data_IF_184733094315
#
_entry.id   IF_184733094315
#
_cell.length_a   1.000
_cell.length_b   1.000
_cell.length_c   1.000
_cell.angle_alpha   90.00
_cell.angle_beta   90.00
_cell.angle_gamma   90.00
#
_symmetry.space_group_name_H-M   'P 1'
#
loop_
_entity.id
_entity.type
_entity.pdbx_description
1 polymer ?
#
# COMPACT_ATOMS: atom_id res chain seq x y z
N UNK A 1 -9.48 4.30 -37.90
CA UNK A 1 -8.15 3.09 -37.53
C UNK A 1 -9.01 1.99 -36.60
N UNK A 2 -8.89 0.80 -36.89
CA UNK A 2 -8.79 -0.13 -35.71
C UNK A 2 -8.05 -0.09 -34.85
N UNK A 3 -8.10 -0.67 -33.44
CA UNK A 3 -7.10 -0.48 -32.38
C UNK A 3 -6.76 -2.17 -32.93
N UNK A 4 -5.39 -2.15 -32.81
CA UNK A 4 -4.52 -3.54 -32.18
C UNK A 4 -4.06 -3.23 -31.05
N UNK A 5 -3.60 -4.54 -30.62
CA UNK A 5 -2.98 -4.79 -29.10
C UNK A 5 -1.96 -5.52 -29.54
N UNK A 6 -0.91 -5.41 -28.92
CA UNK A 6 0.16 -6.29 -29.15
C UNK A 6 1.38 -6.05 -27.96
N UNK A 7 1.66 -7.28 -27.52
CA UNK A 7 2.94 -7.31 -26.80
C UNK A 7 4.12 -6.40 -26.60
N UNK A 8 4.62 -6.19 -25.77
CA UNK A 8 5.96 -5.06 -25.37
C UNK A 8 6.68 -6.93 -25.46
N UNK A 9 7.74 -7.07 -26.39
CA UNK A 9 8.89 -7.68 -26.97
C UNK A 9 10.35 -6.93 -26.96
N UNK A 10 10.27 -5.84 -28.11
CA UNK A 10 11.58 -5.22 -28.17
C UNK A 10 11.86 -4.23 -27.05
N UNK A 11 12.65 -3.69 -27.00
CA UNK A 11 13.55 -2.53 -25.94
C UNK A 11 12.80 -1.06 -26.66
N UNK A 12 12.74 -0.96 -27.80
CA UNK A 12 12.13 0.09 -28.52
C UNK A 12 10.61 0.31 -27.84
N UNK A 13 9.64 -1.21 -27.22
CA UNK A 13 8.21 -1.07 -26.84
C UNK A 13 8.74 -0.63 -25.34
N UNK A 14 8.96 -1.62 -24.84
CA UNK A 14 9.24 -0.38 -23.53
C UNK A 14 9.34 0.74 -23.03
N UNK A 15 10.66 1.41 -24.13
CA UNK A 15 10.91 2.88 -23.94
C UNK A 15 9.39 3.27 -24.19
N UNK A 16 8.42 3.05 -25.23
CA UNK A 16 6.94 3.15 -25.51
C UNK A 16 6.31 2.86 -24.21
N UNK A 17 6.14 2.16 -23.72
CA UNK A 17 5.37 1.43 -22.93
C UNK A 17 5.73 2.23 -21.50
N UNK A 18 6.72 2.80 -21.34
CA UNK A 18 7.49 3.60 -20.03
C UNK A 18 7.35 4.85 -20.47
N UNK A 19 6.98 5.73 -21.10
CA UNK A 19 6.83 6.85 -21.81
C UNK A 19 5.27 7.42 -22.53
N UNK A 20 4.24 6.28 -22.57
CA UNK A 20 3.36 6.67 -22.47
C UNK A 20 2.52 7.71 -21.99
N UNK A 21 2.62 7.50 -20.68
CA UNK A 21 1.93 8.75 -19.51
C UNK A 21 2.25 10.01 -20.40
N UNK A 22 3.62 10.46 -20.63
CA UNK A 22 3.86 11.76 -20.60
C UNK A 22 2.92 12.51 -22.45
N UNK A 23 2.15 11.18 -22.65
CA UNK A 23 1.56 11.46 -24.09
C UNK A 23 0.00 11.59 -23.73
N UNK A 24 -0.14 11.09 -23.03
CA UNK A 24 -1.59 11.12 -21.93
C UNK A 24 -1.98 12.08 -21.23
N UNK A 25 -0.93 12.66 -20.29
CA UNK A 25 -1.42 13.46 -18.73
C UNK A 25 -0.65 15.00 -19.91
N UNK A 26 -1.49 15.90 -19.62
CA UNK A 26 -1.43 17.09 -19.76
C UNK A 26 -0.21 17.49 -18.92
N UNK A 27 0.90 18.59 -20.32
CA UNK A 27 1.72 19.32 -19.10
C UNK A 27 1.29 20.43 -18.08
N UNK A 28 1.79 20.45 -16.69
CA UNK A 28 1.54 21.09 -15.47
C UNK A 28 0.11 20.71 -14.93
N UNK A 29 -0.70 19.21 -15.13
CA UNK A 29 -1.23 18.81 -14.63
C UNK A 29 -1.17 18.33 -13.18
N UNK A 30 -1.86 17.69 -12.14
CA UNK A 30 -1.82 17.49 -11.21
C UNK A 30 -0.65 15.89 -11.38
N UNK A 31 -0.60 15.04 -12.35
CA UNK A 31 0.01 14.33 -12.16
C UNK A 31 1.69 14.21 -12.48
N UNK A 32 2.27 13.57 -11.59
CA UNK A 32 3.95 13.56 -12.03
C UNK A 32 5.20 12.91 -11.98
N UNK A 33 5.33 12.89 -13.13
CA UNK A 33 6.45 12.00 -13.89
C UNK A 33 7.60 11.03 -13.35
N UNK A 34 7.29 9.78 -13.34
CA UNK A 34 8.03 9.05 -12.70
C UNK A 34 9.54 8.94 -13.20
N UNK A 35 10.71 8.91 -12.20
CA UNK A 35 12.28 8.43 -13.34
C UNK A 35 11.79 7.49 -14.31
N UNK A 36 12.02 7.71 -15.26
CA UNK A 36 12.33 6.73 -16.62
C UNK A 36 13.12 5.22 -16.32
N UNK A 37 14.59 5.66 -15.78
CA UNK A 37 15.25 4.41 -14.98
C UNK A 37 14.25 3.74 -13.86
N UNK A 38 13.71 4.09 -12.64
CA UNK A 38 13.33 2.95 -12.39
C UNK A 38 12.06 2.64 -12.97
N UNK A 39 10.91 3.33 -13.57
CA UNK A 39 10.27 2.46 -13.86
C UNK A 39 10.85 1.13 -15.01
N UNK A 40 11.53 1.59 -15.61
CA UNK A 40 12.23 0.51 -16.90
C UNK A 40 12.90 -0.60 -15.86
N UNK A 41 13.76 0.05 -14.65
CA UNK A 41 13.99 -1.08 -13.40
C UNK A 41 13.02 -1.96 -12.86
N UNK A 42 11.67 -1.37 -12.91
CA UNK A 42 10.53 -2.17 -12.24
C UNK A 42 9.97 -3.21 -12.97
N UNK A 43 10.09 -2.90 -14.37
CA UNK A 43 8.94 -3.94 -15.25
C UNK A 43 10.62 -4.86 -15.94
N UNK A 44 11.72 -4.86 -15.45
CA UNK A 44 12.94 -5.62 -15.70
C UNK A 44 12.31 -6.99 -14.91
N UNK A 45 12.09 -7.95 -15.44
CA UNK A 45 12.21 -9.50 -14.99
C UNK A 45 13.20 -10.18 -14.76
N UNK A 46 14.83 -9.69 -14.85
CA UNK A 46 15.94 -10.32 -14.59
C UNK A 46 16.19 -9.33 -13.44
N UNK A 47 15.64 -8.27 -13.01
CA UNK A 47 15.87 -7.37 -12.03
C UNK A 47 15.16 -7.28 -10.54
N UNK A 48 14.24 -7.33 -10.96
CA UNK A 48 12.89 -7.04 -10.11
C UNK A 48 13.22 -8.49 -9.54
N UNK A 49 12.81 -8.18 -8.26
CA UNK A 49 12.24 -9.63 -6.92
C UNK A 49 11.32 -10.13 -7.32
N UNK A 50 9.92 -9.17 -7.81
CA UNK A 50 8.80 -9.51 -7.99
C UNK A 50 8.64 -11.01 -8.70
N UNK A 51 9.47 -11.09 -9.47
CA UNK A 51 9.68 -12.57 -11.21
C UNK A 51 9.95 -13.60 -10.31
N UNK A 52 10.53 -13.52 -8.99
CA UNK A 52 10.87 -14.81 -8.67
C UNK A 52 9.57 -15.78 -8.42
N UNK A 53 8.57 -14.84 -8.11
CA UNK A 53 7.21 -15.54 -7.83
C UNK A 53 6.24 -15.53 -8.51
N UNK A 54 6.07 -14.21 -9.39
CA UNK A 54 5.41 -13.83 -10.52
C UNK A 54 5.62 -14.04 -12.08
N UNK A 55 4.57 -14.07 -12.97
CA UNK A 55 4.70 -13.70 -13.91
C UNK A 55 3.97 -12.30 -14.41
N UNK A 56 3.95 -12.07 -15.71
CA UNK A 56 3.57 -10.44 -16.78
C UNK A 56 3.71 -10.51 -17.51
N UNK A 57 2.68 -9.92 -18.55
CA UNK A 57 2.96 -9.39 -19.67
C UNK A 57 2.48 -8.19 -19.95
N UNK A 58 3.07 -7.55 -20.61
CA UNK A 58 3.04 -5.98 -21.12
C UNK A 58 2.20 -5.26 -22.59
N UNK A 59 1.26 -5.41 -22.81
CA UNK A 59 0.66 -4.74 -23.45
C UNK A 59 0.53 -3.14 -23.87
N UNK A 60 0.54 -3.00 -25.50
CA UNK A 60 0.42 -1.69 -26.15
C UNK A 60 -0.69 -1.68 -26.96
N UNK A 61 -1.79 -0.53 -26.90
CA UNK A 61 -2.74 -0.53 -27.73
C UNK A 61 -2.22 0.73 -28.80
N UNK A 62 -2.44 0.30 -30.32
CA UNK A 62 -1.83 1.25 -30.96
C UNK A 62 -3.42 1.01 -32.26
N UNK A 63 -3.32 2.66 -32.63
CA UNK A 63 -4.29 3.44 -33.66
C UNK A 63 -3.24 3.77 -34.15
N UNK A 64 -3.51 3.59 -35.67
CA UNK A 64 -2.67 4.68 -36.80
C UNK A 64 -1.12 5.08 -36.82
N UNK A 65 -0.51 3.45 -36.37
CA UNK A 65 0.36 3.53 -35.92
C UNK A 65 1.38 4.44 -34.36
N UNK A 66 0.05 5.02 -33.65
CA UNK A 66 0.62 5.64 -32.39
C UNK A 66 -0.14 5.06 -30.72
N UNK A 67 1.03 4.50 -30.42
CA UNK A 67 0.56 3.54 -28.87
C UNK A 67 -0.56 4.99 -28.31
N UNK A 68 -1.64 4.54 -28.21
CA UNK A 68 -3.10 5.21 -27.08
C UNK A 68 -3.26 4.46 -25.88
N UNK A 69 -2.33 3.25 -25.70
CA UNK A 69 -2.75 3.48 -24.33
C UNK A 69 -1.73 1.79 -23.93
N UNK A 70 -1.64 1.75 -22.43
CA UNK A 70 -0.88 0.44 -22.25
C UNK A 70 -1.86 0.09 -20.96
N UNK A 71 -0.95 -1.50 -20.43
CA UNK A 71 -1.74 -2.39 -19.41
C UNK A 71 -0.60 -2.99 -19.04
N UNK A 72 -0.69 -3.81 -17.79
CA UNK A 72 -0.02 -5.16 -17.46
C UNK A 72 -0.94 -6.39 -17.50
N UNK A 73 -0.93 -7.26 -17.37
CA UNK A 73 -1.76 -8.53 -16.84
C UNK A 73 -0.60 -9.04 -16.07
N UNK A 74 -0.65 -9.98 -14.98
CA UNK A 74 0.34 -10.40 -14.31
C UNK A 74 -0.28 -11.81 -13.18
N UNK A 75 0.17 -12.51 -12.67
CA UNK A 75 0.19 -13.25 -11.52
C UNK A 75 0.96 -13.50 -10.38
N UNK A 76 0.51 -13.23 -9.60
CA UNK A 76 1.31 -13.35 -8.29
C UNK A 76 1.58 -14.88 -7.39
N UNK A 77 1.62 -16.07 -8.13
CA UNK A 77 1.63 -16.87 -7.49
C UNK A 77 1.62 -17.08 -5.64
N UNK A 78 2.42 -16.29 -5.06
CA UNK A 78 2.76 -16.41 -4.11
C UNK A 78 1.36 -15.21 -3.19
N UNK A 79 1.14 -14.63 -3.71
CA UNK A 79 -0.56 -13.96 -3.33
C UNK A 79 -1.33 -14.65 -3.58
N UNK A 80 -1.47 -15.65 -4.14
CA UNK A 80 -2.69 -16.51 -4.58
C UNK A 80 -2.44 -17.40 -3.32
N UNK A 81 -1.09 -18.36 -3.56
CA UNK A 81 -0.93 -18.94 -2.30
C UNK A 81 -1.37 -18.43 -0.90
N UNK A 82 -1.02 -17.49 -0.68
CA UNK A 82 -1.14 -16.81 0.35
C UNK A 82 -2.57 -16.62 1.16
N UNK A 83 -3.16 -16.57 0.03
CA UNK A 83 -4.85 -16.28 -0.07
C UNK A 83 -5.41 -17.25 0.00
N UNK A 84 -5.34 -18.07 -1.01
CA UNK A 84 -6.04 -19.47 -1.48
C UNK A 84 -6.63 -18.93 -2.32
N UNK A 85 -6.31 -18.09 -3.13
CA UNK A 85 -7.43 -17.46 -4.74
C UNK A 85 -6.61 -17.96 -5.66
N UNK A 86 -7.09 -17.38 -6.73
CA UNK A 86 -6.18 -17.54 -8.59
C UNK A 86 -6.60 -16.34 -9.44
N UNK A 87 -6.31 -15.32 -8.41
CA UNK A 87 -6.59 -13.91 -8.97
C UNK A 87 -5.35 -13.80 -10.03
N UNK A 88 -6.10 -12.99 -11.51
CA UNK A 88 -4.76 -12.30 -11.55
C UNK A 88 -5.11 -10.86 -11.85
N UNK A 89 -4.09 -10.31 -11.95
CA UNK A 89 -4.09 -8.80 -11.25
C UNK A 89 -3.43 -8.11 -12.93
N UNK A 90 -4.16 -6.88 -12.90
CA UNK A 90 -3.68 -5.82 -13.75
C UNK A 90 -3.32 -4.82 -13.20
N UNK A 91 -2.37 -4.32 -14.22
CA UNK A 91 -1.81 -2.64 -13.62
C UNK A 91 -1.10 -1.92 -14.26
N UNK A 92 -0.13 -0.81 -14.13
CA UNK A 92 0.23 0.10 -15.50
C UNK A 92 -0.87 0.74 -16.03
N UNK A 93 -1.91 0.76 -16.14
CA UNK A 93 -3.31 1.12 -16.90
C UNK A 93 -3.01 2.80 -17.43
N UNK A 94 -2.61 2.76 -18.32
CA UNK A 94 -2.86 4.17 -19.14
C UNK A 94 -3.73 4.37 -20.69
N UNK A 95 -4.39 4.86 -20.88
CA UNK A 95 -5.14 4.99 -21.91
C UNK A 95 -5.59 6.78 -22.71
N UNK A 96 -5.61 6.75 -23.44
CA UNK A 96 -6.52 8.27 -24.03
C UNK A 96 -7.76 7.96 -23.63
N UNK A 97 -8.59 9.21 -23.59
CA UNK A 97 -10.29 8.51 -23.36
C UNK A 97 -10.68 8.19 -24.98
N UNK A 98 -10.58 6.60 -24.91
CA UNK A 98 -10.79 6.30 -26.00
C UNK A 98 -11.05 4.76 -25.91
N UNK A 99 -12.49 4.24 -25.54
CA UNK A 99 -13.15 3.17 -25.04
C UNK A 99 -12.83 1.95 -25.44
N UNK A 100 -12.96 1.67 -27.30
CA UNK A 100 -12.51 0.96 -27.64
C UNK A 100 -11.34 0.24 -27.67
N UNK A 101 -9.88 1.42 -27.49
CA UNK A 101 -8.51 1.07 -27.13
C UNK A 101 -8.68 0.35 -25.73
N UNK A 102 -9.26 0.87 -24.38
CA UNK A 102 -8.81 0.66 -23.20
C UNK A 102 -10.12 -0.89 -22.93
N UNK A 103 -11.03 -1.46 -23.83
CA UNK A 103 -11.66 -2.37 -23.60
C UNK A 103 -10.73 -3.25 -24.41
N UNK A 104 -10.26 -3.18 -25.50
CA UNK A 104 -9.24 -3.80 -26.25
C UNK A 104 -7.90 -4.21 -25.27
N UNK A 105 -7.43 -3.52 -24.79
CA UNK A 105 -6.08 -3.87 -23.78
C UNK A 105 -6.88 -4.87 -22.51
N UNK A 106 -7.72 -4.40 -21.78
CA UNK A 106 -8.26 -5.05 -20.67
C UNK A 106 -9.09 -6.68 -21.12
N UNK A 107 -9.34 -6.90 -22.49
CA UNK A 107 -9.95 -8.06 -23.37
C UNK A 107 -8.82 -8.81 -23.07
N UNK A 108 -7.51 -8.24 -23.91
CA UNK A 108 -6.14 -8.83 -24.01
C UNK A 108 -5.52 -9.49 -22.44
N UNK A 109 -5.44 -8.55 -21.44
CA UNK A 109 -4.95 -9.08 -20.13
C UNK A 109 -6.30 -9.80 -19.60
N UNK A 110 -7.36 -9.72 -19.67
CA UNK A 110 -8.69 -10.70 -19.15
C UNK A 110 -7.91 -12.17 -20.06
N UNK A 111 -8.19 -12.09 -21.18
CA UNK A 111 -7.71 -13.98 -22.43
C UNK A 111 -6.29 -14.28 -21.77
N UNK A 112 -5.22 -13.19 -21.58
CA UNK A 112 -3.72 -13.89 -20.79
C UNK A 112 -4.02 -14.29 -19.59
N UNK A 113 -4.81 -13.66 -18.62
CA UNK A 113 -5.21 -13.87 -16.99
C UNK A 113 -5.97 -15.04 -17.28
N UNK A 114 -6.81 -15.68 -18.10
CA UNK A 114 -7.72 -16.71 -18.15
C UNK A 114 -6.95 -18.41 -18.82
N UNK A 115 -5.77 -17.84 -19.67
CA UNK A 115 -4.99 -19.21 -20.28
C UNK A 115 -4.02 -19.70 -19.06
N UNK A 116 -3.95 -18.46 -17.81
CA UNK A 116 -3.23 -19.11 -16.74
C UNK A 116 -4.03 -19.90 -15.54
N UNK A 117 -4.99 -20.01 -15.82
CA UNK A 117 -6.25 -20.46 -15.17
C UNK A 117 -7.01 -19.82 -13.95
N UNK A 118 -6.87 -17.99 -13.90
CA UNK A 118 -6.99 -17.06 -12.83
C UNK A 118 -8.41 -17.58 -13.15
N UNK A 119 -9.16 -17.41 -12.22
CA UNK A 119 -10.86 -16.88 -11.99
C UNK A 119 -11.07 -15.50 -11.74
N UNK A 120 -10.48 -14.54 -11.77
CA UNK A 120 -10.81 -13.21 -11.40
C UNK A 120 -9.56 -12.92 -11.60
N UNK A 121 -10.03 -11.44 -12.10
CA UNK A 121 -9.27 -10.27 -12.92
C UNK A 121 -9.66 -8.76 -12.13
N UNK A 122 -8.08 -8.40 -11.02
CA UNK A 122 -8.55 -7.62 -9.72
C UNK A 122 -7.07 -6.73 -10.15
N UNK A 123 -7.51 -5.33 -10.06
CA UNK A 123 -6.72 -4.10 -9.84
C UNK A 123 -7.58 -2.62 -10.08
N UNK A 124 -6.90 -1.87 -10.70
CA UNK A 124 -5.44 -1.53 -11.19
C UNK A 124 -4.20 -2.18 -9.82
N UNK A 125 -3.03 -2.60 -9.79
CA UNK A 125 -1.57 -2.68 -9.29
C UNK A 125 -0.99 -2.58 -9.94
N UNK A 126 -0.05 -1.84 -9.44
CA UNK A 126 1.47 -2.29 -10.11
C UNK A 126 2.54 -3.13 -9.53
N UNK A 127 1.96 -4.13 -10.30
CA UNK A 127 2.39 -5.62 -9.23
C UNK A 127 1.75 -6.02 -8.19
N UNK A 128 2.01 -5.33 -7.22
CA UNK A 128 1.15 -5.44 -5.87
C UNK A 128 0.61 -4.30 -5.13
N UNK A 129 0.09 -4.54 -4.03
CA UNK A 129 -0.22 -3.41 -2.58
C UNK A 129 0.29 -2.78 -2.26
N UNK A 130 1.83 -3.12 -2.58
CA UNK A 130 2.79 -2.29 -1.84
C UNK A 130 3.60 -0.97 -3.14
N UNK A 131 2.91 -1.46 -4.45
CA UNK A 131 3.43 -0.12 -5.18
C UNK A 131 2.06 0.67 -5.47
N UNK A 132 1.98 1.48 -6.57
CA UNK A 132 0.67 2.38 -6.80
C UNK A 132 -0.46 1.38 -7.16
N UNK A 133 -1.44 1.48 -6.55
CA UNK A 133 -2.83 0.78 -6.62
C UNK A 133 -3.54 1.33 -6.35
N UNK A 134 -4.56 0.66 -6.86
CA UNK A 134 -6.14 1.36 -7.28
C UNK A 134 -6.27 2.64 -7.85
N UNK A 135 -7.57 2.67 -8.61
CA UNK A 135 -7.93 4.23 -9.82
C UNK A 135 -8.27 5.08 -8.81
N UNK A 136 -7.79 5.93 -8.97
CA UNK A 136 -8.47 7.30 -8.48
C UNK A 136 -9.74 7.66 -9.01
N UNK A 137 -10.97 7.97 -8.10
CA UNK A 137 -12.37 8.11 -8.30
C UNK A 137 -12.88 8.99 -7.75
N UNK A 138 -11.91 9.57 -6.84
CA UNK A 138 -12.38 11.27 -6.39
C UNK A 138 -11.17 11.82 -5.90
N UNK A 139 -11.18 13.54 -6.07
CA UNK A 139 -9.92 14.19 -5.39
C UNK A 139 -8.77 14.45 -7.07
N UNK A 140 -9.13 14.38 -7.96
CA UNK A 140 -8.61 14.88 -9.26
C UNK A 140 -7.83 16.03 -9.09
N UNK A 141 -8.11 16.98 -8.83
CA UNK A 141 -7.27 17.96 -8.96
C UNK A 141 -6.31 18.54 -7.73
N UNK A 142 -5.73 17.02 -6.93
CA UNK A 142 -5.00 17.42 -6.21
C UNK A 142 -4.07 16.40 -7.02
N UNK A 143 -2.67 16.67 -6.42
CA UNK A 143 -1.57 16.01 -6.83
C UNK A 143 -1.29 14.40 -5.83
N UNK A 144 -1.13 13.46 -6.46
CA UNK A 144 -0.98 12.17 -6.17
C UNK A 144 0.89 12.78 -5.32
N UNK A 145 0.85 11.86 -4.14
CA UNK A 145 2.12 11.97 -2.58
C UNK A 145 2.93 11.02 -3.47
N UNK A 146 3.81 10.48 -3.14
CA UNK A 146 4.79 9.60 -3.76
C UNK A 146 4.18 8.23 -3.18
N UNK A 147 4.31 7.11 -4.22
CA UNK A 147 3.44 5.84 -4.55
C UNK A 147 2.11 5.65 -4.30
N UNK A 148 1.77 6.57 -4.97
CA UNK A 148 0.07 7.41 -4.92
C UNK A 148 0.30 7.39 -7.03
N UNK A 149 -0.81 6.85 -7.44
CA UNK A 149 -1.23 6.60 -8.55
C UNK A 149 -2.28 7.89 -8.71
N UNK A 150 -2.04 8.39 -9.83
CA UNK A 150 -2.92 9.33 -10.29
C UNK A 150 -3.31 9.28 -11.65
N UNK A 151 -4.64 9.23 -11.53
CA UNK A 151 -5.99 9.08 -13.13
C UNK A 151 -6.64 10.25 -13.55
N UNK A 152 -6.38 10.14 -14.68
CA UNK A 152 -7.72 11.12 -15.03
C UNK A 152 -9.23 10.78 -14.82
N UNK A 153 -10.46 11.92 -14.78
CA UNK A 153 -11.54 11.16 -14.16
C UNK A 153 -11.93 10.23 -15.48
N UNK A 154 -11.95 10.21 -16.76
CA UNK A 154 -12.67 9.37 -17.58
C UNK A 154 -11.92 7.95 -17.05
N UNK A 155 -10.96 7.22 -16.74
CA UNK A 155 -10.49 6.03 -16.87
C UNK A 155 -11.71 5.64 -15.83
N UNK A 156 -12.66 5.62 -15.28
CA UNK A 156 -13.35 5.42 -14.01
C UNK A 156 -14.51 5.04 -15.48
N UNK A 157 -15.20 5.56 -16.26
CA UNK A 157 -16.04 5.60 -17.12
C UNK A 157 -15.24 4.31 -18.30
N UNK A 158 -14.07 4.44 -18.34
CA UNK A 158 -13.62 3.18 -19.44
C UNK A 158 -13.05 1.84 -18.69
N UNK A 159 -12.89 1.46 -17.48
CA UNK A 159 -12.81 0.77 -16.53
C UNK A 159 -14.07 -0.21 -16.54
N UNK A 160 -15.37 0.63 -16.02
CA UNK A 160 -16.77 0.71 -15.99
C UNK A 160 -17.18 -0.01 -17.37
N UNK A 161 -17.23 0.58 -17.99
CA UNK A 161 -17.54 0.23 -19.57
C UNK A 161 -17.01 -1.22 -19.84
N UNK A 162 -15.92 -1.34 -19.59
CA UNK A 162 -15.76 -2.69 -19.89
C UNK A 162 -16.12 -3.88 -18.93
N UNK A 163 -17.28 -3.44 -18.06
CA UNK A 163 -18.02 -4.50 -16.81
C UNK A 163 -17.28 -4.74 -15.78
N UNK A 164 -16.21 -3.84 -15.52
CA UNK A 164 -15.07 -4.59 -14.11
C UNK A 164 -16.15 -3.45 -13.27
N UNK A 165 -16.47 -4.23 -11.55
CA UNK A 165 -17.06 -3.75 -10.69
C UNK A 165 -16.05 -3.49 -10.04
N UNK A 166 -16.90 -2.42 -8.53
CA UNK A 166 -15.87 -2.50 -7.80
C UNK A 166 -16.17 -3.44 -6.85
N UNK A 167 -14.76 -3.45 -6.66
CA UNK A 167 -14.34 -4.56 -5.71
C UNK A 167 -13.71 -4.01 -3.75
N UNK A 168 -13.22 -2.78 -3.91
CA UNK A 168 -12.67 -2.27 -2.48
C UNK A 168 -12.14 -0.61 -2.65
N UNK A 169 -12.97 0.14 -1.71
CA UNK A 169 -12.64 1.73 -1.73
C UNK A 169 -11.84 1.86 -1.16
N UNK A 170 -10.69 2.47 -1.00
CA UNK A 170 -9.69 3.27 -0.30
C UNK A 170 -9.54 4.64 -0.18
N UNK A 171 -9.29 4.90 1.19
CA UNK A 171 -9.72 6.66 1.69
C UNK A 171 -8.01 6.96 1.70
N UNK A 172 -7.81 7.77 1.20
CA UNK A 172 -6.65 9.28 1.57
C UNK A 172 -7.49 10.36 2.67
N UNK A 173 -6.73 10.02 3.59
CA UNK A 173 -6.54 11.11 4.89
C UNK A 173 -5.60 12.25 4.81
N UNK A 174 -6.15 13.64 5.02
CA UNK A 174 -5.27 14.31 4.58
C UNK A 174 -5.42 15.22 6.52
N UNK A 175 -3.90 15.81 6.93
CA UNK A 175 -3.91 16.65 7.70
C UNK A 175 -3.04 17.41 7.82
N UNK A 176 -3.68 18.79 8.54
CA UNK A 176 -3.30 20.02 8.50
C UNK A 176 -2.44 19.89 9.99
N UNK A 177 -1.27 19.94 9.86
CA UNK A 177 -0.31 20.42 11.09
C UNK A 177 -0.31 21.47 11.47
N UNK A 178 -0.65 22.73 10.89
CA UNK A 178 -1.45 24.14 11.61
C UNK A 178 -2.52 23.80 12.67
N UNK A 179 -3.15 22.76 12.74
CA UNK A 179 -4.29 22.21 13.52
C UNK A 179 -3.80 21.26 14.79
N UNK A 180 -2.59 21.36 15.12
CA UNK A 180 -1.68 20.88 16.44
C UNK A 180 -2.44 20.81 17.54
N UNK A 181 -3.36 22.03 17.42
CA UNK A 181 -4.41 22.00 19.44
C UNK A 181 -5.18 21.32 19.23
N UNK A 182 -5.72 20.32 17.76
CA UNK A 182 -6.53 19.10 18.00
C UNK A 182 -6.14 17.76 18.32
N UNK A 183 -4.84 17.64 18.89
CA UNK A 183 -4.35 15.82 19.48
C UNK A 183 -5.52 16.27 20.73
N UNK A 184 -6.58 14.84 20.53
CA UNK A 184 -7.20 14.89 21.59
C UNK A 184 -6.35 14.40 23.42
N UNK A 185 -6.88 15.05 24.34
CA UNK A 185 -6.25 14.64 25.30
C UNK A 185 -5.64 13.47 25.86
N UNK A 186 -6.66 12.85 25.55
CA UNK A 186 -6.91 11.36 26.14
C UNK A 186 -5.87 10.43 24.96
N UNK A 187 -5.18 10.91 23.81
CA UNK A 187 -4.27 10.22 23.07
C UNK A 187 -2.69 10.71 23.43
N UNK A 188 -2.82 11.68 23.99
CA UNK A 188 -1.51 12.51 24.90
C UNK A 188 -1.24 11.56 26.53
N UNK A 189 -2.34 10.68 27.26
CA UNK A 189 -2.60 10.47 28.63
C UNK A 189 -1.97 9.09 28.16
N UNK A 190 -2.50 8.75 27.11
CA UNK A 190 -2.29 7.32 26.66
C UNK A 190 -1.37 7.02 26.31
N UNK A 191 -0.10 7.76 25.38
CA UNK A 191 0.95 7.89 25.10
C UNK A 191 1.97 7.81 26.02
N UNK A 192 1.53 8.83 27.58
CA UNK A 192 2.51 8.98 28.74
C UNK A 192 2.35 7.97 29.29
N UNK A 193 1.39 7.10 29.53
CA UNK A 193 0.99 5.62 30.44
C UNK A 193 2.12 4.26 29.31
N UNK A 194 1.96 4.16 27.94
CA UNK A 194 2.81 3.12 27.46
C UNK A 194 3.77 2.78 28.27
N UNK A 195 4.78 3.75 28.20
CA UNK A 195 6.41 2.95 28.92
C UNK A 195 5.91 2.59 30.13
N UNK A 196 5.65 2.95 31.49
CA UNK A 196 5.30 2.88 32.60
C UNK A 196 4.41 1.98 32.73
N UNK A 197 2.97 1.48 32.21
CA UNK A 197 2.54 0.33 32.23
C UNK A 197 2.85 -1.09 31.56
N UNK A 198 2.76 -0.84 30.41
CA UNK A 198 3.03 -1.80 29.31
C UNK A 198 4.28 -1.84 28.80
N UNK A 199 5.37 -0.86 29.62
CA UNK A 199 6.87 -1.52 29.09
C UNK A 199 7.56 -1.08 27.75
N UNK A 200 6.84 -0.30 27.05
CA UNK A 200 6.53 -0.54 25.44
C UNK A 200 7.32 1.70 25.50
N UNK A 201 8.35 1.35 24.63
CA UNK A 201 9.37 2.29 24.13
C UNK A 201 9.26 2.68 22.95
N UNK A 202 9.44 3.94 22.12
CA UNK A 202 9.30 4.41 21.29
C UNK A 202 10.58 5.33 20.81
N UNK A 203 10.80 4.80 19.52
CA UNK A 203 12.16 4.90 18.94
C UNK A 203 12.18 5.13 17.55
N UNK A 204 13.15 6.42 17.13
CA UNK A 204 13.51 6.26 15.78
C UNK A 204 14.48 5.15 15.26
N UNK A 205 14.11 4.61 13.70
CA UNK A 205 14.60 3.68 13.14
C UNK A 205 16.03 4.14 12.74
N UNK A 206 17.31 3.46 13.13
CA UNK A 206 18.54 3.72 13.08
C UNK A 206 18.90 3.26 11.49
N UNK A 207 19.63 4.58 10.89
CA UNK A 207 20.07 4.46 9.12
C UNK A 207 21.32 3.91 9.36
N UNK A 208 21.77 3.60 10.01
CA UNK A 208 23.39 3.38 10.10
C UNK A 208 22.83 1.29 9.92
N UNK A 209 21.46 0.62 10.49
CA UNK A 209 21.49 -0.42 10.70
C UNK A 209 20.19 -0.74 9.98
N UNK A 210 19.80 0.50 8.40
CA UNK A 210 18.78 0.44 7.96
C UNK A 210 18.32 -1.46 7.67
N UNK A 211 19.15 -2.21 7.32
CA UNK A 211 18.70 -3.67 6.75
C UNK A 211 18.34 -4.69 7.85
N UNK A 212 18.70 -4.46 9.31
CA UNK A 212 17.80 -4.66 10.38
C UNK A 212 16.27 -4.05 10.53
N UNK A 213 16.60 -2.78 10.68
CA UNK A 213 15.20 -1.92 10.89
C UNK A 213 14.31 -2.03 10.40
N UNK A 214 14.31 -2.72 8.54
CA UNK A 214 13.10 -2.72 7.39
C UNK A 214 12.93 -4.48 7.89
N UNK A 215 13.95 -5.34 8.58
CA UNK A 215 13.29 -6.78 9.01
C UNK A 215 12.67 -6.73 10.19
N UNK A 216 12.69 -6.06 10.91
CA UNK A 216 12.19 -5.53 12.24
C UNK A 216 10.58 -4.60 11.94
N UNK A 217 10.56 -3.66 11.01
CA UNK A 217 9.07 -2.82 10.50
C UNK A 217 8.69 -4.22 9.74
N UNK A 218 9.00 -5.20 8.62
CA UNK A 218 8.32 -5.94 8.37
C UNK A 218 8.00 -7.30 8.99
N UNK A 219 8.60 -7.63 10.41
CA UNK A 219 7.97 -8.68 11.09
C UNK A 219 6.38 -8.25 11.77
N UNK A 220 6.83 -6.82 12.00
CA UNK A 220 5.13 -5.86 13.52
C UNK A 220 3.96 -5.53 11.30
N UNK A 221 4.59 -5.26 10.72
CA UNK A 221 3.93 -5.43 9.17
C UNK A 221 3.39 -6.17 8.86
N UNK A 222 3.54 -7.39 8.99
CA UNK A 222 3.29 -8.76 8.68
C UNK A 222 2.12 -9.19 9.57
N UNK A 223 2.29 -9.28 11.11
CA UNK A 223 1.62 -9.48 12.04
C UNK A 223 -0.01 -8.64 11.69
N UNK A 224 0.57 -7.25 11.47
CA UNK A 224 -0.31 -6.20 12.00
C UNK A 224 -1.47 -6.00 10.14
N UNK A 225 -1.22 -6.94 9.28
CA UNK A 225 -1.81 -6.50 8.34
C UNK A 225 -2.04 -8.13 7.71
N UNK A 226 -1.42 -9.44 8.34
CA UNK A 226 -2.17 -10.20 7.85
C UNK A 226 -3.33 -11.17 6.99
N UNK A 227 -4.29 -10.59 7.50
CA UNK A 227 -6.10 -10.15 7.41
C UNK A 227 -6.17 -9.37 6.32
N UNK A 228 -5.11 -8.48 6.12
CA UNK A 228 -5.64 -7.05 4.87
C UNK A 228 -6.20 -7.86 3.60
N UNK A 229 -6.92 -7.00 3.13
CA UNK A 229 -7.22 -7.09 1.57
C UNK A 229 -5.84 -6.98 0.77
N UNK A 230 -6.03 -7.84 0.12
CA UNK A 230 -4.26 -7.73 -1.57
C UNK A 230 -3.27 -8.07 -1.05
N UNK A 231 -3.17 -7.98 0.75
CA UNK A 231 -1.75 -8.78 1.11
C UNK A 231 -1.26 -10.01 1.18
N UNK A 232 0.17 -9.82 0.93
CA UNK A 232 1.22 -11.03 1.24
C UNK A 232 2.25 -10.42 1.81
N UNK A 233 2.70 -11.76 2.52
CA UNK A 233 4.04 -11.31 2.96
C UNK A 233 5.69 -10.77 1.96
N UNK A 234 6.13 -10.17 2.23
CA UNK A 234 7.16 -9.47 1.14
C UNK A 234 8.40 -10.69 1.53
N UNK A 235 8.64 -11.03 0.44
CA UNK A 235 10.29 -11.84 -0.09
C UNK A 235 11.46 -11.21 1.04
N UNK A 236 12.58 -11.93 1.42
CA UNK A 236 13.66 -11.07 1.93
C UNK A 236 14.21 -10.54 0.63
N UNK A 237 14.55 -11.00 -0.72
CA UNK A 237 14.79 -9.97 -1.54
C UNK A 237 14.68 -8.80 -1.59
N UNK A 238 13.22 -9.00 -1.87
CA UNK A 238 11.86 -7.85 -1.47
C UNK A 238 12.50 -6.80 -0.93
N UNK A 239 12.47 -7.56 0.25
CA UNK A 239 12.66 -6.37 1.61
C UNK A 239 14.28 -5.87 1.69
N UNK A 240 15.39 -6.40 0.98
CA UNK A 240 16.54 -5.82 0.58
C UNK A 240 16.44 -4.82 -0.75
N UNK A 241 15.41 -4.95 -1.79
CA UNK A 241 15.39 -3.36 -2.57
C UNK A 241 14.89 -2.77 -2.07
N UNK A 242 13.40 -2.91 -0.95
CA UNK A 242 13.04 -2.03 -0.38
C UNK A 242 13.92 -1.02 0.66
N UNK A 243 14.61 -1.64 1.44
CA UNK A 243 15.81 -0.88 2.01
C UNK A 243 16.45 -0.52 1.24
N UNK A 244 16.97 -0.71 0.31
CA UNK A 244 17.98 0.02 -0.53
C UNK A 244 17.01 0.75 -1.28
N UNK A 245 15.94 1.16 -2.00
CA UNK A 245 15.72 1.60 -2.43
C UNK A 245 14.63 3.04 -1.45
N UNK A 246 14.27 3.23 -0.12
CA UNK A 246 14.26 3.70 0.86
C UNK A 246 15.28 4.75 1.32
N UNK A 247 16.60 4.13 1.00
CA UNK A 247 17.44 4.69 1.94
C UNK A 247 18.25 6.07 1.32
N UNK A 248 17.97 6.44 0.34
CA UNK A 248 18.13 7.88 0.02
C UNK A 248 16.71 9.02 -0.04
N UNK A 249 15.84 8.47 0.44
CA UNK A 249 14.20 8.95 0.89
C UNK A 249 13.93 9.28 1.81
N UNK A 250 14.53 8.05 2.74
CA UNK A 250 13.99 7.90 4.42
C UNK A 250 14.50 9.00 4.58
N UNK A 251 13.73 9.49 5.77
CA UNK A 251 13.83 10.73 6.77
C UNK A 251 13.48 9.67 8.22
N UNK A 252 14.74 9.63 9.07
CA UNK A 252 14.64 8.60 10.02
C UNK A 252 13.98 9.35 11.31
N UNK A 253 13.29 10.48 11.07
CA UNK A 253 12.89 11.22 12.10
C UNK A 253 11.38 10.81 12.13
N UNK A 254 10.74 10.14 10.63
CA UNK A 254 9.69 9.97 10.59
C UNK A 254 9.14 8.45 10.18
N UNK A 255 10.13 7.42 10.89
CA UNK A 255 10.56 6.14 10.72
C UNK A 255 10.44 5.55 12.08
N UNK A 256 9.20 5.52 12.45
CA UNK A 256 9.13 4.97 14.38
C UNK A 256 9.10 3.38 14.26
N UNK A 257 9.82 3.01 15.55
CA UNK A 257 9.57 1.49 15.89
C UNK A 257 9.35 1.42 17.55
N UNK A 258 7.96 0.99 17.94
CA UNK A 258 7.62 0.87 19.13
C UNK A 258 8.23 -0.37 19.48
N UNK A 259 8.61 -0.57 20.91
CA UNK A 259 9.43 -2.37 21.22
C UNK A 259 9.00 -2.11 22.11
N UNK A 260 9.08 -3.83 22.81
CA UNK A 260 9.35 -4.06 24.50
C UNK A 260 10.15 -5.15 24.55
N UNK A 261 10.55 -4.84 25.41
CA UNK A 261 11.83 -5.71 26.30
C UNK A 261 12.40 -6.14 24.50
N UNK A 262 12.85 -5.26 23.72
CA UNK A 262 13.64 -4.88 22.39
C UNK A 262 12.97 -5.99 21.57
N UNK A 263 11.84 -6.59 21.26
CA UNK A 263 11.08 -7.23 20.20
C UNK A 263 10.27 -6.02 20.18
N UNK A 264 10.17 -5.41 18.22
CA UNK A 264 9.29 -4.79 17.84
C UNK A 264 7.63 -5.15 17.84
N UNK A 265 6.71 -4.34 18.29
CA UNK A 265 5.31 -4.37 18.61
C UNK A 265 4.72 -3.09 17.96
N UNK A 266 5.38 -1.89 17.69
CA UNK A 266 4.34 -1.20 16.70
C UNK A 266 5.60 -0.35 15.17
N UNK A 267 5.00 -0.28 14.59
CA UNK A 267 5.93 0.71 13.44
C UNK A 267 4.65 1.88 12.64
N UNK A 268 5.37 3.11 12.68
CA UNK A 268 5.30 4.02 12.09
C UNK A 268 6.00 4.38 11.12
N UNK A 269 5.63 4.55 9.13
CA UNK A 269 6.47 5.20 8.23
C UNK A 269 5.77 6.44 7.54
N UNK A 270 6.79 7.51 7.60
CA UNK A 270 5.97 8.40 6.96
C UNK A 270 7.32 8.36 5.93
N UNK A 271 6.92 9.10 4.75
CA UNK A 271 7.77 9.69 3.76
C UNK A 271 7.90 10.47 3.51
N UNK A 272 8.36 11.80 3.42
CA UNK A 272 9.05 13.82 2.74
C UNK A 272 8.37 13.02 1.25
N UNK A 273 7.23 13.73 1.14
CA UNK A 273 6.65 13.61 -0.78
C UNK A 273 7.52 14.41 -1.32
N UNK A 274 8.43 13.30 -1.98
CA UNK A 274 9.08 13.82 -2.71
C UNK A 274 8.74 13.49 -4.29
N UNK A 275 7.17 13.29 -4.59
CA UNK A 275 6.97 13.85 -5.53
C UNK A 275 7.00 15.45 -6.16
N UNK A 276 7.14 16.41 -5.10
CA UNK A 276 6.84 17.53 -4.82
C UNK A 276 8.54 17.72 -5.72
N UNK A 277 9.38 16.97 -5.75
CA UNK A 277 10.68 16.70 -6.42
C UNK A 277 10.68 16.51 -7.55
N UNK A 278 9.87 14.82 -8.12
CA UNK A 278 10.18 14.47 -9.15
C UNK A 278 9.03 15.52 -10.14
N UNK A 279 8.11 16.09 -9.59
CA UNK A 279 7.13 16.93 -10.76
C UNK A 279 8.34 17.94 -11.30
N UNK A 280 9.43 18.60 -10.93
CA UNK A 280 10.53 19.39 -11.32
C UNK A 280 11.52 18.63 -12.08
N UNK A 281 11.11 17.33 -12.03
CA UNK A 281 12.61 16.56 -13.03
C UNK A 281 12.15 15.81 -14.13
N UNK A 282 11.00 16.13 -14.40
CA UNK A 282 10.23 15.61 -15.91
C UNK A 282 10.89 14.31 -16.17
N UNK A 283 10.87 12.87 -14.57
CA UNK A 283 11.19 12.14 -15.27
C UNK A 283 13.09 11.60 -15.53
N UNK A 284 13.49 12.94 -15.26
CA UNK A 284 15.39 12.95 -15.93
C UNK A 284 16.26 13.43 -14.49
N UNK A 285 16.62 12.35 -13.93
CA UNK A 285 17.62 12.72 -12.88
C UNK A 285 18.95 13.40 -13.65
N UNK A 286 19.56 12.49 -14.57
CA UNK A 286 20.97 12.96 -15.33
C UNK A 286 20.52 14.02 -16.82
N UNK A 287 21.52 14.84 -16.98
CA UNK A 287 22.60 15.15 -15.91
C UNK A 287 22.84 16.02 -15.12
N UNK A 288 21.87 16.70 -15.23
CA UNK A 288 21.84 17.81 -13.86
C UNK A 288 20.27 18.12 -12.88
N UNK A 289 19.69 16.88 -12.99
CA UNK A 289 18.44 16.92 -12.41
C UNK A 289 18.58 16.22 -11.09
N UNK A 290 19.74 15.88 -10.63
CA UNK A 290 20.19 15.66 -9.18
C UNK A 290 20.44 16.84 -8.48
N UNK A 291 21.11 17.89 -9.39
CA UNK A 291 21.22 19.26 -8.49
C UNK A 291 19.97 19.86 -8.28
N UNK A 292 18.97 19.83 -9.11
CA UNK A 292 17.55 20.41 -9.04
C UNK A 292 16.89 19.37 -7.82
N UNK A 293 16.87 18.21 -7.93
CA UNK A 293 16.70 17.24 -6.30
C UNK A 293 16.93 17.55 -5.28
N UNK A 294 18.47 17.92 -4.88
CA UNK A 294 19.22 18.10 -3.86
C UNK A 294 18.70 19.93 -3.54
N UNK A 295 18.37 20.51 -3.84
CA UNK A 295 18.00 21.98 -3.76
C UNK A 295 16.26 21.69 -3.46
N UNK A 296 15.71 20.84 -4.24
CA UNK A 296 14.05 21.06 -4.40
C UNK A 296 13.65 19.98 -2.80
N UNK A 297 14.74 19.21 -2.48
CA UNK A 297 14.49 18.36 -0.90
C UNK A 297 14.43 18.94 0.11
N UNK A 298 15.14 20.08 0.16
CA UNK A 298 14.99 21.19 0.92
C UNK A 298 14.08 22.04 1.43
N UNK A 299 12.62 21.99 -0.15
CA UNK A 299 11.43 22.63 0.26
C UNK A 299 10.76 21.75 0.38
N UNK A 300 10.65 20.47 0.83
CA UNK A 300 9.64 19.63 1.03
C UNK A 300 8.80 19.80 2.13
N UNK A 301 7.08 20.09 1.94
CA UNK A 301 6.69 20.63 3.43
C UNK A 301 5.06 19.38 3.11
N UNK A 302 5.57 18.59 2.91
CA UNK A 302 4.39 17.01 2.70
C UNK A 302 5.29 15.86 3.64
N UNK A 303 4.64 15.40 4.17
CA UNK A 303 4.58 13.94 4.18
C UNK A 303 3.49 12.97 4.35
N UNK A 304 3.85 11.50 3.47
CA UNK A 304 2.75 10.71 3.39
C UNK A 304 3.06 9.29 4.51
N UNK A 305 1.80 9.42 5.71
CA UNK A 305 2.14 8.10 6.38
C UNK A 305 2.01 7.09 5.96
N UNK A 306 2.27 6.09 5.00
CA UNK A 306 2.58 5.04 4.43
C UNK A 306 1.84 3.81 5.01
N UNK A 307 2.50 3.52 6.24
CA UNK A 307 2.30 2.66 7.38
C UNK A 307 2.08 2.95 8.95
N UNK A 308 1.30 2.73 9.75
CA UNK A 308 0.90 2.75 10.96
C UNK A 308 0.25 1.79 11.44
N UNK A 309 0.85 1.19 12.06
CA UNK A 309 0.64 -0.21 12.71
C UNK A 309 0.87 -1.16 13.84
N UNK A 310 0.09 -1.81 14.62
CA UNK A 310 0.39 -2.75 15.69
C UNK A 310 -0.08 -4.43 15.58
N UNK A 311 0.83 -4.81 16.38
CA UNK A 311 0.68 -5.98 16.65
C UNK A 311 -0.53 -6.59 17.45
N UNK A 312 -1.11 -7.53 17.14
CA UNK A 312 -2.62 -7.50 17.48
C UNK A 312 -3.05 -7.74 18.64
N UNK A 313 -2.00 -8.46 19.34
CA UNK A 313 -1.99 -8.41 21.22
C UNK A 313 -1.61 -7.23 21.86
N UNK A 314 -1.39 -6.05 20.88
CA UNK A 314 -0.86 -4.67 21.88
C UNK A 314 -1.74 -3.58 21.34
N UNK A 315 -2.70 -3.85 20.55
CA UNK A 315 -4.22 -2.72 19.86
C UNK A 315 -4.69 -1.81 21.14
N UNK A 316 -4.76 -2.41 22.01
CA UNK A 316 -5.49 -1.96 22.99
C UNK A 316 -4.45 -1.35 24.26
N UNK A 317 -3.35 -1.16 23.83
CA UNK A 317 -2.37 -0.92 24.91
C UNK A 317 -2.13 0.44 24.95
N UNK A 318 -2.86 1.20 24.14
CA UNK A 318 -2.36 2.98 23.24
C UNK A 318 -1.01 3.19 22.34
N UNK A 319 -0.35 1.75 22.18
CA UNK A 319 1.28 1.90 21.29
C UNK A 319 0.70 2.79 19.68
N UNK A 320 -0.51 2.98 19.14
CA UNK A 320 -1.26 3.27 18.25
C UNK A 320 -1.01 5.06 18.85
N UNK A 321 -1.26 5.45 19.47
CA UNK A 321 -1.52 6.59 19.94
C UNK A 321 0.00 7.28 20.60
N UNK A 322 0.90 6.60 21.34
CA UNK A 322 2.10 7.06 21.39
C UNK A 322 2.95 7.44 19.42
N UNK A 323 2.72 6.15 19.13
CA UNK A 323 2.96 6.81 17.23
C UNK A 323 2.75 7.83 16.70
N UNK A 324 1.38 7.75 17.14
CA UNK A 324 0.52 9.43 16.54
C UNK A 324 1.46 10.95 17.04
N UNK A 325 1.41 10.40 18.69
CA UNK A 325 2.48 11.57 19.48
C UNK A 325 3.43 12.41 18.83
N UNK A 326 4.08 11.16 18.48
CA UNK A 326 5.49 11.20 18.31
C UNK A 326 5.61 11.65 16.66
N UNK A 327 5.01 11.33 15.82
CA UNK A 327 4.74 11.85 14.64
C UNK A 327 4.78 13.82 14.40
N UNK A 328 3.14 13.53 15.39
CA UNK A 328 2.81 15.21 15.50
C UNK A 328 4.29 15.62 16.39
N UNK A 329 5.21 15.33 17.10
CA UNK A 329 6.15 15.94 17.67
C UNK A 329 7.36 16.35 16.44
N UNK A 330 7.17 14.90 15.85
CA UNK A 330 8.48 15.35 14.62
C UNK A 330 8.13 16.73 13.78
N UNK A 331 6.38 16.58 12.91
CA UNK A 331 5.89 17.32 12.87
C UNK A 331 6.12 18.87 13.31
N UNK A 332 6.07 18.60 14.66
CA UNK A 332 6.11 20.32 15.42
C UNK A 332 7.72 20.85 15.15
N UNK A 333 9.10 19.76 15.26
CA UNK A 333 10.48 20.61 14.92
C UNK A 333 10.69 20.36 13.34
N UNK A 334 9.47 20.33 12.47
CA UNK A 334 10.04 20.14 11.17
C UNK A 334 9.53 21.12 10.11
N UNK A 335 9.64 21.57 8.66
CA UNK A 335 8.92 22.19 7.80
C UNK A 335 8.02 21.21 7.21
N UNK A 336 7.11 20.18 7.50
CA UNK A 336 5.85 19.81 7.26
C UNK A 336 4.93 20.44 7.33
N UNK A 337 4.37 20.45 6.69
CA UNK A 337 2.53 21.63 7.06
C UNK A 337 1.65 20.98 6.66
N UNK A 338 1.46 19.36 6.27
CA UNK A 338 0.65 18.58 5.74
C UNK A 338 0.85 17.20 5.68
N UNK A 339 0.27 16.17 6.02
CA UNK A 339 0.39 14.82 6.05
C UNK A 339 -0.77 14.18 5.66
N UNK A 340 -0.52 13.36 4.73
CA UNK A 340 -1.44 12.57 3.76
C UNK A 340 -1.12 11.35 4.14
N UNK A 341 -2.31 10.55 5.05
CA UNK A 341 -2.23 9.18 5.25
C UNK A 341 -3.17 8.11 4.83
N UNK A 342 -2.50 6.71 4.62
CA UNK A 342 -3.22 5.52 4.08
C UNK A 342 -2.33 5.42 2.76
N UNK A 343 -2.97 4.05 2.02
CA UNK A 343 -4.55 3.55 2.10
C UNK A 343 -5.29 3.44 3.23
N UNK A 344 -6.12 3.99 3.57
CA UNK A 344 -7.35 2.83 4.47
C UNK A 344 -8.22 2.52 3.95
N UNK A 345 -8.63 1.12 4.15
CA UNK A 345 -10.11 0.49 3.08
C UNK A 345 -10.80 1.69 4.08
N UNK A 346 -12.13 1.72 3.28
CA UNK A 346 -13.53 2.33 3.42
C UNK A 346 -14.18 1.78 4.46
N UNK A 347 -13.95 0.27 4.39
CA UNK A 347 -14.59 -1.03 5.84
C UNK A 347 -13.80 -0.73 7.18
N UNK A 348 -12.52 -0.02 6.78
CA UNK A 348 -11.74 0.21 8.35
C UNK A 348 -12.30 0.89 9.06
N UNK A 349 -13.47 0.84 9.81
CA UNK A 349 -14.00 1.66 10.70
C UNK A 349 -13.36 2.26 11.82
N UNK A 350 -12.72 1.31 12.55
CA UNK A 350 -11.55 1.73 14.00
C UNK A 350 -10.93 2.87 13.02
N UNK A 351 -9.94 2.60 12.08
CA UNK A 351 -8.86 3.44 11.54
C UNK A 351 -9.72 4.85 11.13
N UNK A 352 -10.99 4.75 10.10
CA UNK A 352 -11.72 6.33 9.95
C UNK A 352 -11.88 6.77 11.24
N UNK A 353 -12.37 6.65 11.97
CA UNK A 353 -12.75 7.25 13.45
C UNK A 353 -11.68 7.71 13.97
N UNK A 354 -10.67 7.12 14.27
CA UNK A 354 -9.56 7.33 14.72
C UNK A 354 -8.83 8.76 13.39
N UNK A 355 -8.79 8.30 12.26
CA UNK A 355 -8.31 9.88 11.49
C UNK A 355 -9.69 10.74 11.52
N UNK A 356 -10.45 10.72 11.74
CA UNK A 356 -11.60 12.01 12.08
C UNK A 356 -11.56 12.43 14.07
N UNK A 357 -11.17 11.97 14.46
CA UNK A 357 -10.77 11.84 15.67
C UNK A 357 -9.51 12.80 16.27
N UNK A 358 -8.20 12.84 14.96
CA UNK A 358 -7.25 14.03 14.91
C UNK A 358 -7.70 14.95 14.31
N UNK A 359 -8.74 15.39 13.49
CA UNK A 359 -9.22 15.82 12.59
C UNK A 359 -8.85 16.49 10.98
N UNK A 360 -8.01 14.53 10.81
CA UNK A 360 -8.15 14.49 9.49
C UNK A 360 -9.25 14.48 8.07
N UNK A 361 -9.21 15.06 7.39
CA UNK A 361 -10.04 15.00 6.54
C UNK A 361 -10.20 13.96 4.83
N UNK A 362 -10.84 13.17 4.53
CA UNK A 362 -10.85 12.49 2.90
C UNK A 362 -11.01 13.15 2.30
N UNK A 363 -9.69 13.31 1.04
CA UNK A 363 -9.19 14.01 0.48
C UNK A 363 -9.43 13.54 -1.24
N UNK A 364 -8.43 12.16 -1.17
CA UNK A 364 -8.97 11.19 -2.35
C UNK A 364 -9.99 10.12 -1.64
N UNK A 365 -10.35 9.12 -2.83
CA UNK A 365 -10.59 7.55 -3.07
C UNK A 365 -10.51 7.34 -4.11
N UNK A 366 -9.29 6.30 -3.77
CA UNK A 366 -8.66 4.86 -4.96
C UNK A 366 -9.55 3.76 -4.71
N UNK A 367 -9.81 3.18 -5.59
CA UNK A 367 -10.73 2.08 -6.43
C UNK A 367 -10.24 0.38 -6.49
N UNK A 368 -10.38 0.06 -6.11
CA UNK A 368 -9.77 -1.45 -6.80
C UNK A 368 -11.38 -1.68 -7.61
N UNK A 369 -11.38 -2.60 -9.12
CA UNK A 369 -11.83 -2.50 -9.67
C UNK A 369 -11.78 -4.56 -9.62
N UNK A 370 -12.69 -5.32 -10.20
CA UNK A 370 -12.42 -6.54 -10.23
C UNK A 370 -14.07 -7.64 -11.52
N UNK A 371 -13.13 -8.46 -12.15
CA UNK A 371 -13.98 -9.21 -13.20
C UNK A 371 -13.74 -10.36 -12.84
N UNK A 372 -15.19 -10.76 -12.62
CA UNK A 372 -15.33 -12.73 -13.09
C UNK A 372 -14.42 -12.99 -14.32
N UNK A 373 -13.43 -14.17 -14.13
CA UNK A 373 -13.10 -14.95 -15.45
C UNK A 373 -13.79 -15.93 -15.57
N UNK A 374 -14.27 -15.95 -17.32
CA UNK A 374 -15.34 -17.14 -17.64
C UNK A 374 -14.76 -18.39 -17.46
N UNK A 375 -14.64 -20.01 -16.83
CA UNK A 375 -13.94 -20.81 -16.34
C UNK A 375 -13.80 -21.63 -18.11
N UNK A 376 -13.20 -21.61 -18.70
CA UNK A 376 -12.64 -22.32 -19.61
C UNK A 376 -12.44 -23.29 -18.98
N UNK A 377 -13.05 -24.40 -19.70
CA UNK A 377 -12.78 -25.97 -19.05
C UNK A 377 -11.77 -26.43 -18.94
N UNK A 378 -11.24 -27.35 -18.51
CA UNK A 378 -9.78 -27.68 -18.02
C UNK A 378 -8.88 -27.93 -19.18
N UNK A 379 -8.10 -27.16 -19.81
CA UNK A 379 -6.54 -27.54 -20.72
C UNK A 379 -5.86 -27.58 -19.41
N UNK A 380 -5.71 -29.07 -19.01
CA UNK A 380 -4.44 -29.59 -18.30
C UNK A 380 -3.23 -29.58 -19.10
N UNK A 381 -2.25 -28.21 -18.66
CA UNK A 381 -1.07 -28.47 -18.71
C UNK A 381 -0.38 -28.74 -17.57
N UNK A 382 0.28 -30.10 -17.43
CA UNK A 382 0.62 -31.21 -16.73
C UNK A 382 2.14 -30.43 -16.11
N UNK A 383 3.04 -29.27 -16.56
CA UNK A 383 4.43 -29.32 -16.28
C UNK A 383 4.88 -27.85 -15.76
N UNK A 384 3.85 -27.80 -14.72
CA UNK A 384 4.08 -26.48 -14.33
C UNK A 384 4.74 -27.06 -12.37
N UNK A 385 4.51 -28.17 -12.01
CA UNK A 385 4.32 -28.92 -10.75
C UNK A 385 6.03 -28.66 -9.83
N UNK A 386 6.99 -28.75 -10.27
CA UNK A 386 7.97 -29.08 -9.60
C UNK A 386 8.52 -27.75 -8.67
N UNK A 387 8.91 -26.70 -9.74
CA UNK A 387 9.32 -26.14 -9.27
C UNK A 387 8.50 -25.14 -7.35
N UNK A 388 7.13 -25.25 -8.34
CA UNK A 388 6.47 -24.14 -7.01
C UNK A 388 6.90 -24.86 -5.50
N UNK A 389 6.51 -26.60 -5.39
CA UNK A 389 6.84 -27.13 -4.42
C UNK A 389 8.38 -27.33 -3.43
N UNK A 390 9.14 -26.89 -4.48
CA UNK A 390 10.46 -26.57 -4.04
C UNK A 390 10.13 -25.29 -3.37
N UNK A 391 9.62 -24.19 -3.75
CA UNK A 391 9.80 -23.18 -2.60
C UNK A 391 8.67 -22.62 -1.47
N UNK A 392 7.92 -23.72 -1.50
CA UNK A 392 6.93 -23.73 -0.12
C UNK A 392 7.80 -24.84 0.82
N UNK A 393 8.50 -25.78 0.14
CA UNK A 393 9.36 -26.11 0.67
C UNK A 393 10.91 -26.00 1.53
N UNK A 394 10.93 -24.85 1.05
CA UNK A 394 12.05 -23.99 1.26
C UNK A 394 11.80 -22.85 2.44
N UNK A 395 10.70 -22.14 2.25
CA UNK A 395 9.96 -21.25 3.01
C UNK A 395 9.64 -21.94 4.68
N UNK A 396 9.14 -23.02 4.53
CA UNK A 396 9.12 -24.35 5.48
C UNK A 396 10.23 -24.44 6.60
N UNK A 397 11.25 -25.18 5.96
CA UNK A 397 12.86 -25.11 6.54
C UNK A 397 13.12 -24.70 7.02
N UNK A 398 12.98 -22.85 6.34
CA UNK A 398 13.78 -21.75 7.32
C UNK A 398 12.93 -21.22 8.15
N UNK A 399 11.75 -21.65 8.45
CA UNK A 399 11.09 -21.25 9.64
C UNK A 399 11.11 -22.64 10.86
N UNK A 400 12.04 -24.03 10.31
CA UNK A 400 11.85 -24.72 11.55
C UNK A 400 13.72 -24.69 11.60
N UNK A 401 14.30 -23.94 11.40
CA UNK A 401 15.37 -23.71 11.24
C UNK A 401 16.04 -22.28 12.33
N UNK A 402 15.38 -21.25 12.60
CA UNK A 402 15.03 -19.99 13.55
C UNK A 402 14.16 -20.59 15.02
N UNK A 403 13.23 -21.92 15.05
CA UNK A 403 13.06 -22.64 16.07
C UNK A 403 13.77 -23.57 16.84
N UNK A 404 15.23 -23.44 16.40
CA UNK A 404 15.71 -24.67 16.83
C UNK A 404 16.42 -24.62 18.34
N UNK A 405 15.50 -23.41 19.51
CA UNK A 405 16.44 -23.58 20.49
C UNK A 405 15.32 -23.54 21.34
N UNK A 406 14.93 -24.73 22.07
CA UNK A 406 13.95 -25.17 23.38
C UNK A 406 13.29 -25.56 23.23
N UNK A 407 14.04 -27.60 23.13
CA UNK A 407 13.29 -28.43 23.34
C UNK A 407 13.40 -28.78 24.71
N UNK A 408 11.94 -28.72 25.45
CA UNK A 408 11.20 -29.81 26.28
C UNK A 408 9.72 -29.07 26.86
N UNK A 409 8.66 -29.72 26.37
CA UNK A 409 7.48 -29.19 26.81
C UNK A 409 6.06 -29.19 25.63
N UNK A 410 5.89 -30.25 25.44
CA UNK A 410 4.31 -30.54 24.90
C UNK A 410 3.72 -31.45 24.04
N UNK A 411 3.75 -32.68 24.60
CA UNK A 411 3.30 -33.83 23.96
C UNK A 411 1.77 -33.56 24.01
N UNK A 412 0.63 -33.64 23.23
CA UNK A 412 -0.78 -33.93 23.26
C UNK A 412 -1.64 -32.60 23.37
N UNK A 413 -1.86 -33.34 21.79
CA UNK A 413 -3.61 -32.85 21.73
C UNK A 413 -3.58 -32.68 20.01
N UNK A 414 -3.83 -34.23 19.55
CA UNK A 414 -4.19 -34.32 18.44
C UNK A 414 -5.44 -34.35 18.05
N UNK A 415 -6.44 -34.05 16.83
CA UNK A 415 -7.79 -34.70 16.95
C UNK A 415 -8.80 -33.78 17.27
N UNK A 416 -9.36 -32.61 16.41
CA UNK A 416 -10.50 -32.76 15.85
C UNK A 416 -11.13 -31.81 14.67
N UNK A 417 -11.93 -32.42 13.68
CA UNK A 417 -11.90 -31.94 13.02
C UNK A 417 -13.50 -31.19 12.90
N UNK A 418 -14.40 -30.67 11.75
CA UNK A 418 -14.30 -29.00 11.51
C UNK A 418 -16.03 -28.95 11.73
N UNK A 419 -16.21 -27.77 12.38
CA UNK A 419 -17.64 -26.85 11.96
C UNK A 419 -17.66 -25.96 11.59
N UNK A 420 -18.89 -25.62 10.51
CA UNK A 420 -19.45 -24.16 9.62
C UNK A 420 -19.18 -23.55 11.15
N UNK A 421 -19.70 -22.35 10.33
CA UNK A 421 -20.69 -21.35 10.60
C UNK A 421 -20.23 -20.53 11.73
N UNK A 422 -20.85 -19.35 11.19
CA UNK A 422 -21.48 -17.75 12.04
C UNK A 422 -20.48 -16.93 12.05
N UNK A 423 -21.01 -15.84 11.27
CA UNK A 423 -20.65 -14.06 11.63
C UNK A 423 -20.95 -13.86 12.93
N UNK A 424 -20.31 -12.99 13.52
CA UNK A 424 -20.76 -12.15 14.97
C UNK A 424 -19.67 -11.84 15.35
N UNK A 425 -19.27 -10.88 15.87
CA UNK A 425 -19.67 -9.63 16.72
C UNK A 425 -17.58 -9.33 17.38
N UNK A 426 -17.01 -8.43 17.14
CA UNK A 426 -17.44 -7.07 17.05
C UNK A 426 -17.16 -6.53 18.63
N UNK A 427 -15.55 -6.28 18.74
CA UNK A 427 -15.14 -5.91 19.88
C UNK A 427 -14.82 -4.36 19.84
N UNK A 428 -16.04 -3.58 20.16
CA UNK A 428 -15.44 -2.13 20.27
C UNK A 428 -14.76 -1.74 21.08
N UNK A 429 -13.74 -0.69 20.70
CA UNK A 429 -13.22 0.50 21.55
C UNK A 429 -14.56 1.13 22.15
N UNK A 430 -15.35 0.61 22.58
CA UNK A 430 -16.27 1.97 23.48
C UNK A 430 -15.70 3.26 24.63
N UNK A 431 -15.33 4.03 23.63
CA UNK A 431 -15.30 5.44 24.37
C UNK A 431 -16.85 5.48 24.58
N UNK A 432 -17.26 5.66 26.08
CA UNK A 432 -18.75 5.93 26.31
C UNK A 432 -18.70 7.17 26.70
N UNK A 433 -19.30 7.92 25.65
CA UNK A 433 -19.48 9.72 26.14
C UNK A 433 -21.90 8.95 26.76
N UNK A 434 -21.19 9.31 27.89
CA UNK A 434 -22.37 9.35 28.92
C UNK A 434 -22.66 10.24 28.49
N UNK A 435 -23.84 10.97 27.64
CA UNK A 435 -24.97 12.22 28.65
C UNK A 435 -26.17 11.68 29.08
N UNK A 436 -26.64 12.12 29.99
CA UNK A 436 -27.77 12.21 31.06
C UNK A 436 -27.97 13.10 31.51
N UNK A 437 -28.95 14.03 30.67
CA UNK A 437 -29.39 15.25 31.39
C UNK A 437 -30.63 15.17 32.94
N UNK A 438 -30.66 15.19 33.80
CA UNK A 438 -31.78 15.80 34.42
C UNK A 438 -31.77 16.72 35.49
N UNK A 439 -32.34 17.73 34.89
CA UNK A 439 -32.32 18.72 35.72
C UNK A 439 -32.87 18.21 37.14
N UNK A 440 -32.57 19.14 38.28
CA UNK A 440 -32.91 18.84 39.66
C UNK A 440 -32.78 20.29 40.58
N UNK A 441 -33.47 20.68 41.00
CA UNK A 441 -33.14 22.33 41.67
C UNK A 441 -32.97 21.73 43.15
N UNK A 442 -32.13 22.70 43.52
CA UNK A 442 -32.29 23.53 45.27
C UNK A 442 -31.14 23.27 45.79
N UNK A 443 -30.69 24.37 46.68
CA UNK A 443 -29.93 24.29 47.86
C UNK A 443 -28.72 25.38 48.21
N UNK A 444 -28.89 26.38 48.69
CA UNK A 444 -28.28 27.45 48.78
C UNK A 444 -27.20 26.68 49.97
N UNK A 445 -26.18 26.99 50.30
CA UNK A 445 -25.22 28.32 51.59
C UNK A 445 -23.68 27.79 51.73
N UNK A 446 -22.73 28.92 51.25
CA UNK A 446 -22.46 29.43 51.81
C UNK A 446 -21.30 29.26 52.99
N UNK A 447 -19.93 29.56 52.74
CA UNK A 447 -19.01 30.02 53.69
C UNK A 447 -18.23 28.89 54.50
N UNK A 448 -16.63 29.04 54.17
CA UNK A 448 -15.73 28.41 54.97
C UNK A 448 -14.82 28.47 53.63
#
# INVERSE_FOLDING_TARGET
>A
MPVEVRPVRARRDVTTFVRLPWRIHAPGGPWVPPLVREQRRTLDRRRNPFFAHAEAEYLLAWRGGEAVGRVSAHVDHRLNAWRGTRWGLWGFFECRDDPEAAHALLAAAEAWLGERGCDRMVGPMDFSVHGPCGLLVEGYALAPQVLEPWHPSYYRALVEGYGMTAAVTTLKWEQRLSDRARLLPVIEELAERLEPEHGVRIRHMDRRCLGAEVRRFARVYEAAWAHHWGFAPLTEAELRRYARDLRPVLDADWALLAERGGEPVGVALGLPDYNQVLRRLDGRLLPLGWLRALRARRRIDEVRILALGVVPELRHAGVAAGLYVELFRTAARSRVRRAEAGWVLETNEDMNRAMEAVGARVVKRHRFYEKALAEEGPRLRADAAPAVRRAAAQGAADRAHDAGGGAEGLRAAALADPVEGAAGRGGALGVAVGGDGRVGHGGSCSIG
#
